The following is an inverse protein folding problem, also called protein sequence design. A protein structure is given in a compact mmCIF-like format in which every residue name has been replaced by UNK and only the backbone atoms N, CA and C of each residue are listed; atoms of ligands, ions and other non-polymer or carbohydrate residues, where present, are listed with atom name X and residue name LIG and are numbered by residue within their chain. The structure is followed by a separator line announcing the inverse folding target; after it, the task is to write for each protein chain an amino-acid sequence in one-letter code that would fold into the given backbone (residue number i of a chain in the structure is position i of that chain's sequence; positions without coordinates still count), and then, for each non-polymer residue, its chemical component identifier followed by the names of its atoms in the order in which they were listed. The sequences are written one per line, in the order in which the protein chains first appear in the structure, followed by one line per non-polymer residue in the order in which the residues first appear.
data_IF_122594494160
#
_entry.id   IF_122594494160
#
_cell.length_a   1.000
_cell.length_b   1.000
_cell.length_c   1.000
_cell.angle_alpha   90.00
_cell.angle_beta   90.00
_cell.angle_gamma   90.00
#
_symmetry.space_group_name_H-M   'P 1'
#
loop_
_entity.id
_entity.type
_entity.pdbx_description
1 polymer ?
#
# COMPACT_ATOMS: atom_id res chain seq x y z
N UNK A 1 3.02 -16.62 -2.61
CA UNK A 1 2.30 -15.72 -1.37
C UNK A 1 2.65 -14.55 -1.68
N UNK A 2 3.13 -13.09 -2.35
CA UNK A 2 2.93 -12.24 -2.94
C UNK A 2 2.02 -12.22 -3.82
N UNK A 3 2.03 -13.35 -5.13
CA UNK A 3 1.56 -12.88 -6.27
C UNK A 3 -0.46 -13.69 -5.98
N UNK A 4 -0.55 -13.67 -4.73
CA UNK A 4 -1.68 -14.56 -4.39
C UNK A 4 -2.49 -13.15 -3.92
N UNK A 5 -2.26 -12.60 -3.05
CA UNK A 5 -2.54 -10.53 -2.60
C UNK A 5 -3.04 -9.63 -3.88
N UNK A 6 -2.47 -10.42 -4.80
CA UNK A 6 -2.48 -9.63 -6.01
C UNK A 6 -3.53 -9.89 -7.00
N UNK A 7 -4.09 -10.77 -6.75
CA UNK A 7 -5.68 -11.61 -7.21
C UNK A 7 -6.84 -11.68 -6.38
N UNK A 8 -7.00 -11.21 -5.45
CA UNK A 8 -8.19 -11.07 -4.95
C UNK A 8 -9.02 -10.23 -5.35
N UNK A 9 -10.03 -10.16 -5.80
CA UNK A 9 -11.29 -9.10 -6.30
C UNK A 9 -11.95 -8.55 -5.37
N UNK A 10 -11.68 -7.68 -4.81
CA UNK A 10 -11.98 -6.77 -3.61
C UNK A 10 -12.19 -4.98 -4.43
N UNK A 11 -12.96 -4.31 -3.87
CA UNK A 11 -14.05 -3.62 -5.33
C UNK A 11 -13.63 -2.08 -5.64
N UNK A 12 -12.86 -2.12 -7.07
CA UNK A 12 -12.06 -0.89 -7.68
C UNK A 12 -13.55 0.43 -7.75
N UNK A 13 -14.46 0.64 -6.67
CA UNK A 13 -15.31 1.50 -7.20
C UNK A 13 -15.14 2.87 -6.43
N UNK A 14 -13.99 2.80 -6.21
CA UNK A 14 -13.70 4.59 -5.59
C UNK A 14 -12.01 5.00 -6.39
N UNK A 15 -11.81 4.31 -7.34
CA UNK A 15 -10.29 5.06 -7.46
C UNK A 15 -10.62 5.22 -9.49
N UNK A 16 -11.29 6.37 -9.75
CA UNK A 16 -11.41 6.90 -10.69
C UNK A 16 -10.77 8.35 -10.74
N UNK A 17 -9.64 8.13 -11.35
CA UNK A 17 -8.55 8.82 -11.98
C UNK A 17 -7.53 8.20 -12.99
N UNK A 18 -7.86 8.00 -14.02
CA UNK A 18 -7.95 9.05 -15.54
C UNK A 18 -6.95 8.91 -15.75
N UNK A 19 -6.42 8.49 -17.16
CA UNK A 19 -5.54 8.22 -18.37
C UNK A 19 -4.35 7.70 -17.97
N UNK A 20 -4.19 6.31 -18.27
CA UNK A 20 -3.34 5.19 -19.32
C UNK A 20 -4.38 4.60 -20.79
N UNK A 21 -4.41 5.71 -21.36
CA UNK A 21 -4.71 4.88 -22.83
C UNK A 21 -3.68 4.95 -23.37
N UNK A 22 -3.95 3.57 -24.13
CA UNK A 22 -2.68 3.78 -24.97
C UNK A 22 -3.42 2.61 -26.13
N UNK A 23 -4.21 3.26 -27.28
CA UNK A 23 -4.05 2.75 -28.35
C UNK A 23 -5.27 1.05 -28.88
N UNK A 24 -5.67 1.97 -29.76
CA UNK A 24 -6.33 0.91 -31.02
C UNK A 24 -7.77 0.10 -30.69
N UNK A 25 -8.72 0.65 -32.50
CA UNK A 25 -9.60 -0.31 -32.79
C UNK A 25 -10.98 -0.01 -32.95
N UNK A 26 -11.65 0.99 -33.68
CA UNK A 26 -13.02 0.61 -34.42
C UNK A 26 -13.95 0.56 -34.17
N UNK A 27 -15.47 1.01 -34.50
CA UNK A 27 -16.24 0.66 -35.35
C UNK A 27 -17.54 0.79 -35.05
N UNK A 28 -18.51 2.29 -35.86
CA UNK A 28 -19.28 2.40 -36.47
C UNK A 28 -20.85 2.48 -35.49
N UNK A 29 -21.06 3.80 -35.99
CA UNK A 29 -22.85 3.94 -35.71
C UNK A 29 -23.82 3.59 -34.54
N UNK A 30 -24.43 5.16 -34.81
CA UNK A 30 -26.09 5.43 -34.71
C UNK A 30 -26.78 5.07 -33.66
N UNK A 31 -27.59 6.49 -33.65
CA UNK A 31 -29.16 6.73 -33.45
C UNK A 31 -29.58 7.01 -32.20
N UNK A 32 -30.52 7.75 -32.08
CA UNK A 32 -32.18 8.09 -31.58
C UNK A 32 -31.86 8.32 -30.16
N UNK A 33 -32.70 9.15 -29.44
CA UNK A 33 -33.64 9.72 -29.69
C UNK A 33 -34.14 10.74 -28.76
N UNK A 34 -35.37 11.94 -29.06
CA UNK A 34 -35.86 12.65 -28.49
C UNK A 34 -36.92 12.35 -27.24
N UNK A 35 -37.09 13.16 -26.65
CA UNK A 35 -38.76 13.94 -26.46
C UNK A 35 -38.99 15.08 -25.57
N UNK A 36 -39.49 16.44 -25.93
CA UNK A 36 -40.64 17.43 -25.93
C UNK A 36 -40.09 18.41 -24.88
N UNK A 37 -41.07 19.94 -25.34
CA UNK A 37 -40.75 20.87 -24.08
C UNK A 37 -41.81 21.08 -23.36
N UNK A 38 -42.37 22.56 -23.09
CA UNK A 38 -42.73 23.12 -24.03
C UNK A 38 -42.23 24.74 -23.25
N UNK A 39 -42.62 25.54 -24.44
CA UNK A 39 -42.65 27.17 -24.51
C UNK A 39 -43.67 27.99 -23.55
N UNK A 40 -42.85 29.32 -23.15
CA UNK A 40 -43.63 30.68 -23.50
C UNK A 40 -43.20 32.03 -22.89
N UNK A 41 -43.14 33.14 -23.37
CA UNK A 41 -43.67 34.35 -23.24
C UNK A 41 -42.86 35.43 -21.66
N UNK A 42 -42.12 36.43 -22.71
CA UNK A 42 -41.44 37.55 -22.11
C UNK A 42 -43.40 38.60 -21.52
N UNK A 43 -43.08 39.80 -21.33
CA UNK A 43 -41.89 40.84 -20.65
C UNK A 43 -42.42 41.52 -19.53
N UNK A 44 -41.24 42.24 -18.91
CA UNK A 44 -41.72 43.38 -17.82
C UNK A 44 -40.37 44.16 -17.63
N UNK A 45 -40.09 45.33 -17.89
CA UNK A 45 -38.87 46.53 -17.42
C UNK A 45 -38.85 46.77 -15.61
N UNK A 46 -38.11 47.00 -14.54
CA UNK A 46 -37.96 47.33 -13.65
C UNK A 46 -37.28 46.19 -12.45
N UNK A 47 -36.12 46.28 -11.95
CA UNK A 47 -35.73 45.56 -11.17
C UNK A 47 -35.84 44.93 -10.79
N UNK A 48 -35.31 43.44 -11.37
CA UNK A 48 -35.10 42.14 -10.93
C UNK A 48 -33.76 41.31 -11.64
N UNK A 49 -33.33 40.43 -10.61
CA UNK A 49 -32.99 39.58 -10.21
C UNK A 49 -31.63 39.14 -10.92
N UNK A 50 -30.65 39.00 -9.96
CA UNK A 50 -29.33 38.49 -10.70
C UNK A 50 -30.00 36.90 -11.09
N UNK A 51 -29.81 36.61 -11.88
CA UNK A 51 -29.84 35.63 -12.23
C UNK A 51 -29.03 34.30 -11.97
N UNK A 52 -28.86 33.91 -10.66
CA UNK A 52 -28.04 32.89 -10.10
C UNK A 52 -27.95 31.57 -10.60
N UNK A 53 -28.66 31.49 -11.36
CA UNK A 53 -28.66 30.12 -12.47
C UNK A 53 -27.57 30.62 -13.38
N UNK A 54 -27.42 31.45 -14.01
CA UNK A 54 -26.76 32.26 -15.36
C UNK A 54 -25.48 32.12 -14.29
N UNK A 55 -24.89 32.89 -13.43
CA UNK A 55 -24.21 33.15 -12.40
C UNK A 55 -23.52 31.77 -12.34
N UNK A 56 -24.26 30.85 -11.17
CA UNK A 56 -23.79 29.69 -10.92
C UNK A 56 -23.35 28.80 -12.50
N UNK A 57 -23.57 28.77 -13.84
CA UNK A 57 -23.61 28.31 -14.59
C UNK A 57 -22.25 28.90 -15.24
N UNK A 58 -21.73 30.03 -14.49
CA UNK A 58 -20.62 30.32 -15.06
C UNK A 58 -19.46 30.20 -13.88
N UNK A 59 -19.67 30.09 -13.00
CA UNK A 59 -18.73 29.74 -12.13
C UNK A 59 -18.29 28.54 -11.85
N UNK A 60 -19.63 27.10 -11.87
CA UNK A 60 -20.01 25.78 -11.42
C UNK A 60 -19.86 24.94 -12.59
N UNK A 61 -21.11 25.65 -13.10
CA UNK A 61 -21.08 25.19 -15.15
C UNK A 61 -20.02 24.46 -16.18
N UNK A 62 -20.47 24.10 -17.31
CA UNK A 62 -19.40 23.53 -17.99
C UNK A 62 -19.16 24.55 -19.02
N UNK A 63 -19.76 25.75 -18.73
CA UNK A 63 -19.07 27.56 -19.46
C UNK A 63 -18.27 27.99 -18.14
N UNK A 64 -17.21 27.44 -16.96
CA UNK A 64 -16.54 27.91 -15.94
C UNK A 64 -15.30 27.57 -17.24
N UNK A 65 -14.50 29.07 -17.03
CA UNK A 65 -12.87 29.55 -17.59
C UNK A 65 -12.46 28.38 -17.20
N UNK A 66 -11.21 27.92 -17.11
CA UNK A 66 -10.01 27.24 -16.57
C UNK A 66 -9.20 28.45 -16.32
N UNK A 67 -9.44 28.96 -14.98
CA UNK A 67 -8.63 29.55 -14.39
C UNK A 67 -7.54 29.04 -13.31
N UNK A 68 -6.27 29.43 -13.99
CA UNK A 68 -5.21 29.12 -13.33
C UNK A 68 -5.32 29.84 -12.21
N UNK A 69 -5.78 29.36 -11.19
CA UNK A 69 -5.36 29.58 -9.25
C UNK A 69 -4.11 29.21 -9.46
N UNK A 70 -3.36 30.34 -9.20
CA UNK A 70 -2.17 29.97 -8.22
C UNK A 70 -2.05 29.66 -6.98
N UNK A 71 -1.82 28.31 -6.58
CA UNK A 71 -1.68 28.09 -5.28
C UNK A 71 -1.54 28.56 -4.07
N UNK A 72 -0.65 29.72 -4.31
CA UNK A 72 -0.19 30.77 -3.45
C UNK A 72 -1.54 31.78 -3.16
N UNK A 73 -2.54 32.03 -3.70
CA UNK A 73 -3.28 33.15 -3.57
C UNK A 73 -4.69 32.20 -2.89
N UNK A 74 -4.93 31.05 -3.07
CA UNK A 74 -6.25 30.40 -2.13
C UNK A 74 -5.87 29.83 -0.91
N UNK A 75 -4.54 29.33 -0.58
CA UNK A 75 -4.23 29.09 0.71
C UNK A 75 -4.25 30.38 1.99
N UNK A 76 -4.71 30.88 2.78
CA UNK A 76 -3.94 31.76 3.81
C UNK A 76 -2.34 31.46 4.67
N UNK A 77 -2.01 30.79 4.22
CA UNK A 77 -0.30 30.59 4.93
C UNK A 77 -0.28 30.11 3.24
N UNK A 78 1.28 31.47 2.94
CA UNK A 78 2.70 30.97 2.29
C UNK A 78 2.98 29.15 2.07
N UNK A 79 2.12 28.79 1.53
CA UNK A 79 2.81 27.22 1.59
C UNK A 79 4.10 27.19 0.33
N UNK A 80 5.28 26.59 0.86
CA UNK A 80 6.48 26.77 -0.11
C UNK A 80 6.05 25.84 -1.20
N UNK A 81 6.54 26.46 -2.25
CA UNK A 81 6.30 25.70 -3.71
C UNK A 81 7.29 24.51 -4.03
N UNK A 82 7.01 23.12 -3.49
CA UNK A 82 6.74 22.17 -3.74
C UNK A 82 7.43 21.77 -5.00
N UNK A 83 8.44 21.68 -5.88
CA UNK A 83 8.66 21.18 -7.05
C UNK A 83 7.80 20.29 -7.76
N UNK A 84 7.07 19.83 -8.69
CA UNK A 84 6.55 18.51 -8.88
C UNK A 84 6.92 17.47 -8.57
N UNK A 85 8.74 17.70 -8.90
CA UNK A 85 9.69 16.56 -8.58
C UNK A 85 9.25 16.11 -7.04
N UNK A 86 9.76 17.21 -6.04
CA UNK A 86 9.12 16.78 -4.63
C UNK A 86 7.85 16.15 -4.46
N UNK A 87 6.72 16.42 -5.26
CA UNK A 87 5.33 15.98 -5.41
C UNK A 87 5.57 14.31 -5.19
N UNK A 88 6.34 14.12 -6.40
CA UNK A 88 6.56 12.75 -6.82
C UNK A 88 6.80 11.67 -5.93
N UNK A 89 8.26 12.22 -5.33
CA UNK A 89 8.57 11.66 -4.48
C UNK A 89 8.18 11.72 -2.94
N UNK A 90 7.81 12.48 -2.64
CA UNK A 90 6.46 12.49 -1.07
C UNK A 90 5.60 11.12 -1.16
N UNK A 91 4.55 11.37 -2.49
CA UNK A 91 3.98 9.90 -2.74
C UNK A 91 4.61 9.13 -2.77
N UNK A 92 5.67 8.84 -3.70
CA UNK A 92 6.38 7.49 -3.53
C UNK A 92 6.87 6.81 -2.53
N UNK A 93 7.46 7.94 -0.99
CA UNK A 93 7.13 7.30 -0.03
C UNK A 93 6.31 7.12 0.82
N UNK A 94 5.20 7.78 0.59
CA UNK A 94 3.87 7.15 1.14
C UNK A 94 3.22 6.16 0.83
N UNK A 95 3.85 5.82 -0.75
CA UNK A 95 3.27 4.49 -1.07
C UNK A 95 3.94 2.87 -0.67
N UNK A 96 2.81 2.10 -0.20
CA UNK A 96 2.10 1.11 0.14
C UNK A 96 3.52 0.23 -0.50
N UNK A 97 3.71 0.28 -1.45
CA UNK A 97 4.57 -0.21 -2.34
C UNK A 97 6.54 -0.18 -1.90
N UNK A 98 6.42 1.17 -1.41
CA UNK A 98 7.63 1.73 -1.30
C UNK A 98 8.11 1.24 0.59
N UNK A 99 6.90 1.27 0.96
CA UNK A 99 7.11 1.13 2.55
C UNK A 99 7.17 -0.47 2.81
N UNK A 100 6.20 -1.33 2.12
CA UNK A 100 7.05 -2.85 1.90
C UNK A 100 8.14 -3.26 1.58
N UNK A 101 8.72 -2.63 0.55
CA UNK A 101 10.08 -2.40 0.30
C UNK A 101 11.07 -2.29 1.35
N UNK A 102 10.81 -1.17 1.85
CA UNK A 102 11.46 -0.80 2.95
C UNK A 102 11.42 -2.18 4.16
N UNK A 103 10.43 -2.44 4.67
CA UNK A 103 10.10 -3.38 5.59
C UNK A 103 10.68 -4.64 5.21
N UNK A 104 10.59 -5.07 3.60
CA UNK A 104 11.32 -6.45 3.68
C UNK A 104 13.07 -6.09 3.54
N UNK A 105 13.56 -5.09 3.07
CA UNK A 105 15.14 -4.93 3.11
C UNK A 105 15.74 -5.22 4.69
N UNK A 106 14.60 -4.14 5.48
CA UNK A 106 14.60 -4.58 6.74
C UNK A 106 14.61 -6.02 7.34
N UNK A 107 13.58 -6.62 7.02
CA UNK A 107 13.04 -8.01 7.66
C UNK A 107 14.32 -8.80 7.38
N UNK A 108 15.06 -9.07 5.93
CA UNK A 108 15.51 -9.54 5.25
C UNK A 108 17.64 -9.43 5.90
N UNK A 109 17.55 -8.15 6.04
CA UNK A 109 18.92 -7.98 7.03
C UNK A 109 18.52 -8.55 8.31
N UNK A 110 17.60 -8.02 9.23
CA UNK A 110 17.42 -9.01 11.18
C UNK A 110 17.59 -10.10 10.87
N UNK A 111 16.70 -10.34 9.70
CA UNK A 111 16.38 -12.15 9.96
C UNK A 111 17.45 -12.93 9.19
N UNK A 112 18.12 -12.50 8.14
CA UNK A 112 19.44 -12.71 8.05
C UNK A 112 20.79 -12.64 9.35
N UNK A 113 20.89 -11.57 9.71
CA UNK A 113 21.60 -11.14 11.22
C UNK A 113 21.43 -12.54 12.21
N UNK A 114 19.85 -12.59 12.56
CA UNK A 114 19.46 -14.11 12.95
C UNK A 114 20.31 -15.17 12.32
N UNK A 115 19.81 -15.40 11.43
CA UNK A 115 20.16 -16.06 10.71
C UNK A 115 21.51 -17.43 10.82
N UNK A 116 22.29 -16.19 10.80
CA UNK A 116 23.25 -16.33 10.63
C UNK A 116 24.17 -16.74 12.16
N UNK A 117 23.85 -15.63 13.11
CA UNK A 117 24.01 -15.67 14.63
C UNK A 117 23.42 -17.39 15.33
N UNK A 118 22.39 -17.63 15.10
CA UNK A 118 21.54 -19.12 15.26
C UNK A 118 22.63 -20.37 14.45
N UNK A 119 22.41 -19.94 13.51
CA UNK A 119 23.85 -21.09 12.59
C UNK A 119 24.73 -20.93 13.46
N UNK A 120 25.35 -19.78 13.97
CA UNK A 120 26.92 -20.28 14.18
C UNK A 120 26.74 -20.80 16.09
N UNK A 121 25.73 -20.67 16.57
CA UNK A 121 25.55 -21.46 17.90
C UNK A 121 25.13 -23.24 17.84
N UNK A 122 24.99 -23.45 16.17
CA UNK A 122 24.57 -24.78 15.83
C UNK A 122 25.65 -25.54 16.16
N UNK A 123 26.32 -26.77 16.66
CA UNK A 123 27.53 -27.39 16.96
C UNK A 123 27.33 -28.27 15.45
N UNK A 124 26.36 -28.28 15.39
CA UNK A 124 26.18 -29.85 13.94
C UNK A 124 26.77 -29.49 12.99
N UNK A 125 27.03 -27.97 12.28
CA UNK A 125 27.51 -28.15 11.03
C UNK A 125 28.79 -28.72 10.89
N UNK A 126 29.66 -29.53 11.75
CA UNK A 126 31.10 -29.65 11.51
C UNK A 126 31.36 -31.42 12.48
N UNK A 127 30.71 -31.42 12.43
CA UNK A 127 30.57 -33.90 12.72
C UNK A 127 29.83 -34.39 12.22
N UNK A 128 29.87 -34.60 10.79
CA UNK A 128 29.77 -36.02 9.69
C UNK A 128 30.73 -36.99 10.45
N UNK A 129 30.05 -38.07 11.05
CA UNK A 129 30.75 -39.65 11.70
C UNK A 129 31.65 -40.18 10.67
N UNK A 130 31.36 -39.88 9.26
CA UNK A 130 31.62 -40.81 8.40
C UNK A 130 32.89 -40.67 7.78
N UNK A 131 33.91 -39.38 8.20
CA UNK A 131 35.31 -39.52 7.53
C UNK A 131 35.92 -37.91 8.32
N UNK A 132 37.37 -38.87 9.90
CA UNK A 132 37.42 -37.67 10.99
C UNK A 132 38.20 -36.59 10.24
N UNK A 133 38.97 -36.83 8.74
CA UNK A 133 40.10 -36.73 8.51
C UNK A 133 40.13 -35.40 7.38
N UNK A 134 38.68 -35.11 6.93
CA UNK A 134 38.38 -34.60 5.87
C UNK A 134 38.00 -32.94 6.78
N UNK A 135 38.62 -31.66 7.15
CA UNK A 135 38.55 -30.35 7.35
C UNK A 135 37.25 -30.12 6.74
N UNK A 136 36.26 -30.27 7.15
CA UNK A 136 35.07 -29.35 5.97
C UNK A 136 35.41 -28.36 5.75
N UNK A 137 35.89 -27.69 4.52
CA UNK A 137 36.12 -26.61 3.80
C UNK A 137 36.18 -25.21 4.44
N UNK A 138 36.57 -24.53 4.99
CA UNK A 138 35.73 -23.23 5.75
C UNK A 138 34.42 -22.39 4.72
N UNK A 139 35.09 -22.82 3.82
CA UNK A 139 34.04 -22.37 2.63
C UNK A 139 32.56 -22.98 2.59
N UNK A 140 32.55 -24.51 3.16
CA UNK A 140 31.47 -25.42 2.71
C UNK A 140 30.69 -24.76 3.98
N UNK A 141 31.50 -24.73 5.18
CA UNK A 141 30.61 -25.10 6.71
C UNK A 141 29.92 -22.81 6.43
N UNK A 142 30.62 -22.32 5.84
CA UNK A 142 30.19 -20.66 5.44
C UNK A 142 28.81 -20.87 4.75
N UNK A 143 28.82 -21.82 3.66
CA UNK A 143 28.10 -21.94 2.80
C UNK A 143 26.55 -22.70 3.04
N UNK A 144 27.04 -23.57 4.25
CA UNK A 144 25.80 -24.04 4.40
C UNK A 144 25.17 -23.25 5.61
N UNK A 145 25.93 -22.72 6.54
CA UNK A 145 25.28 -21.44 7.51
C UNK A 145 24.74 -20.31 6.53
N UNK A 146 25.21 -19.76 5.54
CA UNK A 146 24.59 -18.68 4.84
C UNK A 146 23.37 -18.95 4.19
N UNK A 147 23.49 -20.84 3.88
CA UNK A 147 21.85 -20.84 3.16
C UNK A 147 20.82 -21.18 3.92
N UNK A 148 21.06 -21.85 5.50
CA UNK A 148 20.14 -21.61 6.74
C UNK A 148 19.77 -20.08 6.77
N UNK A 149 21.01 -19.09 7.11
CA UNK A 149 20.94 -17.70 7.22
C UNK A 149 19.75 -16.88 6.03
N UNK A 150 19.93 -17.51 4.85
CA UNK A 150 19.51 -17.16 3.73
C UNK A 150 17.75 -17.56 3.55
N UNK A 151 17.69 -18.40 4.03
CA UNK A 151 16.09 -19.08 3.86
C UNK A 151 15.51 -18.17 5.45
N UNK A 152 16.24 -17.95 6.47
CA UNK A 152 15.73 -17.35 7.92
C UNK A 152 15.54 -15.66 7.10
N UNK A 153 16.01 -15.13 6.76
CA UNK A 153 16.16 -13.95 5.83
C UNK A 153 14.75 -13.76 5.36
N UNK A 154 14.47 -14.49 4.18
CA UNK A 154 13.62 -14.85 3.12
C UNK A 154 12.19 -14.42 4.17
N UNK A 155 11.96 -15.35 4.96
CA UNK A 155 10.82 -15.50 5.55
C UNK A 155 10.57 -13.81 6.87
N UNK A 156 11.69 -13.62 7.30
CA UNK A 156 11.32 -12.35 7.93
C UNK A 156 10.98 -11.23 6.69
N UNK A 157 11.56 -11.54 5.88
CA UNK A 157 11.32 -10.42 5.19
C UNK A 157 9.81 -10.18 4.23
N UNK A 158 8.80 -11.65 4.20
CA UNK A 158 7.90 -11.93 3.78
C UNK A 158 7.24 -11.21 4.92
N UNK A 159 7.24 -11.52 6.23
CA UNK A 159 6.68 -11.46 7.20
C UNK A 159 6.42 -10.04 7.57
N UNK A 160 7.59 -9.07 7.17
CA UNK A 160 8.00 -7.83 7.59
C UNK A 160 7.06 -6.82 6.09
N UNK A 161 7.16 -6.97 5.17
CA UNK A 161 6.26 -7.14 3.77
C UNK A 161 4.90 -7.00 3.94
N UNK A 162 4.48 -8.20 4.83
CA UNK A 162 2.59 -8.73 4.75
C UNK A 162 2.31 -7.38 5.77
N UNK A 163 3.34 -7.34 7.08
CA UNK A 163 2.64 -6.61 7.66
C UNK A 163 2.49 -4.93 7.23
N UNK A 164 3.70 -4.51 6.82
CA UNK A 164 3.55 -3.20 6.15
C UNK A 164 2.50 -2.98 4.69
N UNK A 165 2.40 -3.40 4.37
CA UNK A 165 1.25 -4.27 3.20
C UNK A 165 0.03 -3.73 3.85
N UNK A 166 -0.32 -4.41 5.19
CA UNK A 166 -1.71 -4.51 5.02
C UNK A 166 -1.72 -3.80 5.81
N UNK A 167 -1.32 -3.00 6.56
CA UNK A 167 -1.31 -2.03 7.24
C UNK A 167 -1.34 -0.85 6.63
N UNK A 168 -0.59 -0.53 5.88
CA UNK A 168 -0.93 0.80 4.82
C UNK A 168 -1.85 0.70 3.57
N UNK A 169 -2.77 -0.72 3.63
CA UNK A 169 -4.25 -1.10 2.95
C UNK A 169 -4.98 -0.53 3.94
N UNK A 170 -4.89 -0.97 5.11
CA UNK A 170 -5.88 -0.62 6.04
C UNK A 170 -6.38 1.02 6.34
N UNK A 171 -4.75 1.26 6.35
CA UNK A 171 -4.59 3.19 6.88
C UNK A 171 -5.41 4.12 5.62
N UNK A 172 -5.11 3.44 4.11
CA UNK A 172 -5.26 4.09 3.17
C UNK A 172 -7.06 3.77 3.14
N UNK A 173 -7.71 2.77 3.11
CA UNK A 173 -9.15 2.84 3.53
C UNK A 173 -9.71 3.80 4.76
N UNK A 174 -9.30 4.09 5.89
CA UNK A 174 -9.90 4.71 6.63
C UNK A 174 -9.28 6.17 7.32
N UNK A 175 -8.33 6.83 6.27
CA UNK A 175 -7.22 7.87 6.29
C UNK A 175 -7.20 8.36 7.66
N UNK A 176 -7.03 7.16 8.62
CA UNK A 176 -6.32 7.53 9.99
C UNK A 176 -5.34 6.47 10.21
N UNK A 177 -4.34 7.07 11.37
CA UNK A 177 -3.59 6.09 11.43
C UNK A 177 -3.43 5.87 13.29
N UNK A 178 -3.78 5.13 13.28
CA UNK A 178 -4.19 4.44 15.04
C UNK A 178 -3.36 3.17 15.07
N UNK A 179 -3.16 2.83 16.71
CA UNK A 179 -2.60 1.80 17.02
C UNK A 179 -3.14 0.63 16.49
N UNK A 180 -4.68 0.64 16.87
CA UNK A 180 -5.25 -0.61 16.42
C UNK A 180 -5.15 -0.79 14.94
N UNK A 181 -4.70 -0.01 13.73
CA UNK A 181 -4.43 -0.63 12.95
C UNK A 181 -3.29 -1.32 12.55
N UNK A 182 -1.96 -1.34 13.25
CA UNK A 182 -0.76 -2.40 14.03
C UNK A 182 -1.41 -3.55 14.50
N UNK A 183 -2.36 -3.38 15.02
CA UNK A 183 -3.12 -4.96 15.53
C UNK A 183 -3.74 -5.72 15.04
N UNK A 184 -4.88 -5.02 13.89
CA UNK A 184 -5.85 -5.43 12.80
C UNK A 184 -4.37 -6.28 11.72
N UNK A 185 -3.54 -5.91 11.37
CA UNK A 185 -2.38 -5.89 10.73
C UNK A 185 -1.53 -6.90 11.02
N UNK A 186 -1.54 -7.40 12.15
CA UNK A 186 -0.55 -8.14 13.28
C UNK A 186 -1.39 -9.29 13.29
N UNK A 187 -2.98 -9.15 13.17
CA UNK A 187 -3.75 -10.45 13.29
C UNK A 187 -4.12 -11.04 11.77
N UNK A 188 -4.03 -10.37 11.33
CA UNK A 188 -4.34 -10.33 9.23
C UNK A 188 -3.11 -11.31 8.94
N UNK A 189 -1.68 -10.85 9.33
CA UNK A 189 -0.93 -11.25 8.43
C UNK A 189 -0.21 -12.58 9.62
N UNK A 190 -0.64 -12.56 11.11
CA UNK A 190 -0.19 -13.85 11.50
C UNK A 190 -1.30 -14.81 11.06
N UNK A 191 -2.60 -14.72 10.96
CA UNK A 191 -3.71 -15.49 10.63
C UNK A 191 -3.63 -15.99 9.26
N UNK A 192 -3.15 -15.29 8.64
CA UNK A 192 -3.12 -15.72 7.25
C UNK A 192 -1.79 -16.63 6.90
N UNK A 193 -0.45 -16.20 7.80
CA UNK A 193 0.43 -17.01 7.93
C UNK A 193 0.41 -18.95 7.99
N UNK A 194 -0.62 -18.43 9.64
CA UNK A 194 -0.69 -19.59 10.56
C UNK A 194 -1.83 -20.84 10.03
N UNK A 195 -3.18 -20.08 9.00
CA UNK A 195 -3.86 -20.62 8.53
C UNK A 195 -3.25 -22.02 7.62
N UNK A 196 -2.11 -21.59 6.93
CA UNK A 196 -1.50 -22.19 5.99
C UNK A 196 -0.93 -23.55 6.83
N UNK A 197 -0.93 -23.73 8.25
CA UNK A 197 -0.69 -25.06 9.19
C UNK A 197 -1.68 -25.05 9.53
N UNK A 198 -2.73 -24.73 9.82
CA UNK A 198 -4.46 -24.89 9.84
C UNK A 198 -5.56 -24.13 10.65
N UNK A 199 -6.85 -23.77 10.72
CA UNK A 199 -7.72 -23.22 11.60
C UNK A 199 -7.06 -22.63 12.81
N UNK A 200 -6.19 -23.74 14.02
CA UNK A 200 -6.53 -23.91 14.90
C UNK A 200 -5.27 -22.94 15.20
N UNK A 201 -4.14 -23.19 14.36
CA UNK A 201 -2.88 -22.35 14.24
C UNK A 201 -2.83 -21.16 13.73
N UNK A 202 -3.81 -20.72 12.83
CA UNK A 202 -4.02 -19.24 12.37
C UNK A 202 -5.06 -18.42 13.58
N UNK A 203 -5.69 -19.20 14.39
CA UNK A 203 -5.93 -18.55 15.52
C UNK A 203 -5.33 -17.46 16.46
N UNK A 204 -4.85 -19.16 16.69
CA UNK A 204 -2.97 -18.47 17.92
C UNK A 204 -2.15 -17.82 17.02
N UNK A 205 -2.24 -17.53 15.80
CA UNK A 205 -1.04 -16.59 14.56
C UNK A 205 -1.50 -15.41 15.10
N UNK A 206 -3.43 -14.92 14.72
CA UNK A 206 -3.48 -14.09 15.23
C UNK A 206 -3.34 -13.07 16.46
N UNK A 207 -3.82 -14.18 17.46
CA UNK A 207 -3.56 -13.70 18.62
C UNK A 207 -2.24 -13.04 18.96
N UNK A 208 -1.16 -14.33 18.38
CA UNK A 208 0.07 -13.86 19.09
C UNK A 208 0.88 -12.63 18.20
N UNK A 209 0.02 -12.76 16.48
CA UNK A 209 0.80 -11.24 16.25
C UNK A 209 -0.10 -10.39 16.70
N UNK A 210 -1.01 -10.16 17.05
CA UNK A 210 -1.65 -9.20 17.59
C UNK A 210 -1.35 -9.01 18.87
N UNK A 211 -1.20 -9.50 19.77
CA UNK A 211 -0.41 -8.66 21.08
C UNK A 211 0.83 -8.44 20.74
N UNK A 212 1.72 -9.38 20.15
CA UNK A 212 3.15 -8.71 19.68
C UNK A 212 3.25 -7.05 19.19
N UNK A 213 2.32 -7.11 18.17
CA UNK A 213 2.15 -5.73 17.70
C UNK A 213 1.39 -4.67 18.44
N UNK A 214 0.55 -5.25 19.25
CA UNK A 214 -0.21 -4.04 20.59
C UNK A 214 1.03 -3.47 21.44
N UNK A 215 2.22 -5.18 22.32
CA UNK A 215 3.04 -4.69 23.00
C UNK A 215 4.16 -3.50 22.21
N UNK A 216 4.36 -3.74 20.89
CA UNK A 216 5.64 -2.96 20.22
C UNK A 216 5.10 -1.12 20.18
N UNK A 217 4.08 -1.32 19.65
CA UNK A 217 3.37 0.29 20.04
C UNK A 217 2.97 0.55 21.04
N UNK A 218 2.72 -0.06 22.52
CA UNK A 218 2.56 0.31 23.72
C UNK A 218 4.41 0.61 24.00
N UNK A 219 5.14 0.25 23.87
CA UNK A 219 6.69 0.29 23.78
C UNK A 219 7.37 1.65 23.42
N UNK A 220 6.67 1.76 22.02
CA UNK A 220 7.49 3.18 21.25
C UNK A 220 6.21 4.69 21.18
N UNK A 221 5.31 4.51 22.04
CA UNK A 221 4.52 5.30 22.37
C UNK A 221 4.63 5.84 23.69
#
# INVERSE_FOLDING_TARGET
MCSLLSSAPFPQRALSLGNMAAATEAGSAAAASEPAGPTSAAPTADGQQLQYSLILSHLVGDRRPVKELSPAVMGGLPMPHKSEEQKMIERGMESCGFKAALACVGGFVLGGAFGIFTAGIDTNVGLDPKDPLRTPTAKEVLKDMGQRGMSYAKNFAIVGAMFSCTECIIESHRGVSDWKNAVYSGCVTGGAIGFRAGLKAGVLGCGGFAAFSAAIEYYLR
#
